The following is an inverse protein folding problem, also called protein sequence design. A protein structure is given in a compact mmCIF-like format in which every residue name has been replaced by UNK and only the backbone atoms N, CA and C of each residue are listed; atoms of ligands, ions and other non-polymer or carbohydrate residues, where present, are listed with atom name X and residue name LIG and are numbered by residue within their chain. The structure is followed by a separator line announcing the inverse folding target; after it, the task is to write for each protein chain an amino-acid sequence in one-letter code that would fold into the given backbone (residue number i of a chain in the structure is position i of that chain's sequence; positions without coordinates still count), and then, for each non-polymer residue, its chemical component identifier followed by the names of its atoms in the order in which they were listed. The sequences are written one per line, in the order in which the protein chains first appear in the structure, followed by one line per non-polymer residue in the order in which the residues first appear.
data_IF_080003376695
#
_entry.id   IF_080003376695
#
_cell.length_a   1.000
_cell.length_b   1.000
_cell.length_c   1.000
_cell.angle_alpha   90.00
_cell.angle_beta   90.00
_cell.angle_gamma   90.00
#
_symmetry.space_group_name_H-M   'P 1'
#
loop_
_entity.id
_entity.type
_entity.pdbx_description
1 polymer ?
#
# COMPACT_ATOMS: atom_id res chain seq x y z
N UNK A 1 32.23 6.44 27.22
CA UNK A 1 32.18 5.97 25.98
C UNK A 1 30.52 5.99 26.05
N UNK A 2 29.52 7.06 25.69
CA UNK A 2 28.15 6.18 25.58
C UNK A 2 28.20 5.93 23.98
N UNK A 3 27.32 4.88 24.30
CA UNK A 3 27.16 4.46 22.76
C UNK A 3 25.72 5.62 22.50
N UNK A 4 25.63 6.05 21.47
CA UNK A 4 24.41 6.73 21.00
C UNK A 4 22.82 5.48 20.30
N UNK A 5 21.85 5.37 21.06
CA UNK A 5 21.23 4.51 20.32
C UNK A 5 20.93 5.43 18.92
N UNK A 6 21.49 4.60 18.09
CA UNK A 6 20.91 4.97 16.78
C UNK A 6 19.22 4.98 16.83
N UNK A 7 18.25 6.01 16.12
CA UNK A 7 17.16 5.89 15.95
C UNK A 7 16.78 4.45 15.19
N UNK A 8 16.03 4.12 15.63
CA UNK A 8 15.22 2.92 15.26
C UNK A 8 14.16 3.78 14.28
N UNK A 9 14.67 3.70 12.71
CA UNK A 9 13.65 4.29 11.82
C UNK A 9 12.85 3.21 11.80
N UNK A 10 11.87 3.62 12.34
CA UNK A 10 10.09 2.87 12.33
C UNK A 10 9.74 2.75 10.49
N UNK A 11 10.25 1.17 10.42
CA UNK A 11 9.43 0.54 9.28
C UNK A 11 8.29 0.44 9.37
N UNK A 12 7.65 1.49 8.40
CA UNK A 12 5.98 1.02 7.94
C UNK A 12 5.59 -0.72 8.18
N UNK A 13 4.70 -1.59 8.60
CA UNK A 13 4.50 -2.81 8.57
C UNK A 13 2.70 -2.32 7.61
N UNK A 14 2.67 -3.52 7.13
CA UNK A 14 1.58 -3.71 6.78
C UNK A 14 0.38 -3.00 7.32
N UNK A 15 0.12 -3.68 8.55
CA UNK A 15 -1.34 -2.97 9.36
C UNK A 15 -1.05 -1.29 9.83
N UNK A 16 0.02 -0.93 9.91
CA UNK A 16 0.40 0.51 9.56
C UNK A 16 0.06 1.03 8.85
N UNK A 17 0.39 0.72 7.09
CA UNK A 17 -0.06 1.15 6.01
C UNK A 17 -1.63 1.43 6.06
N UNK A 18 -2.79 0.03 6.37
CA UNK A 18 -3.94 -0.18 6.35
C UNK A 18 -4.69 0.84 7.27
N UNK A 19 -3.89 1.18 8.69
CA UNK A 19 -4.69 2.17 9.36
C UNK A 19 -4.62 3.44 9.16
N UNK A 20 -3.30 4.18 8.41
CA UNK A 20 -2.71 5.59 7.67
C UNK A 20 -3.84 5.24 6.41
N UNK A 21 -4.34 4.47 5.99
CA UNK A 21 -4.81 4.62 4.38
C UNK A 21 -6.08 4.81 5.13
N UNK A 22 -6.77 3.82 5.64
CA UNK A 22 -8.15 4.02 6.77
C UNK A 22 -8.55 5.30 6.87
N UNK A 23 -7.47 6.02 7.88
CA UNK A 23 -7.85 7.06 8.35
C UNK A 23 -7.74 8.26 7.37
N UNK A 24 -6.94 8.33 6.21
CA UNK A 24 -6.76 9.24 5.09
C UNK A 24 -8.38 8.87 4.32
N UNK A 25 -9.11 8.13 4.40
CA UNK A 25 -9.99 7.53 3.64
C UNK A 25 -11.42 8.57 4.42
N UNK A 26 -11.23 8.41 5.78
CA UNK A 26 -12.24 8.96 7.40
C UNK A 26 -12.03 10.76 7.14
N UNK A 27 -10.72 11.17 7.06
CA UNK A 27 -10.26 12.76 7.34
C UNK A 27 -10.56 13.40 5.89
N UNK A 28 -10.26 12.63 4.62
CA UNK A 28 -10.39 13.00 3.21
C UNK A 28 -9.32 14.28 3.34
N UNK A 29 -7.89 14.63 3.81
CA UNK A 29 -6.92 15.38 3.46
C UNK A 29 -6.66 15.89 2.29
N UNK A 30 -7.03 17.17 2.36
CA UNK A 30 -6.79 17.80 0.41
C UNK A 30 -5.60 17.77 0.18
N UNK A 31 -5.81 16.58 -1.29
CA UNK A 31 -4.56 16.66 -2.42
C UNK A 31 -3.70 15.31 -1.83
N UNK A 32 -4.69 14.54 -1.16
CA UNK A 32 -4.22 12.87 -0.69
C UNK A 32 -4.66 12.28 -2.41
N UNK A 33 -3.76 11.55 -3.02
CA UNK A 33 -3.53 10.16 -3.73
C UNK A 33 -4.45 9.23 -3.60
N UNK A 34 -4.81 9.07 -2.16
CA UNK A 34 -5.57 7.75 -1.63
C UNK A 34 -7.03 8.42 -1.60
N UNK A 35 -7.28 9.63 -1.30
CA UNK A 35 -8.64 10.07 -1.55
C UNK A 35 -9.31 9.91 -3.08
N UNK A 36 -7.91 10.76 -4.31
CA UNK A 36 -8.66 10.64 -5.55
C UNK A 36 -8.74 9.58 -6.40
N UNK A 37 -8.26 8.44 -5.83
CA UNK A 37 -8.43 7.08 -6.13
C UNK A 37 -9.53 5.95 -5.58
N UNK A 38 -10.01 6.77 -4.03
CA UNK A 38 -11.32 6.14 -3.63
C UNK A 38 -12.24 6.75 -4.71
N UNK A 39 -11.70 8.07 -4.60
CA UNK A 39 -13.31 8.96 -5.69
C UNK A 39 -13.22 8.19 -6.70
N UNK A 40 -11.77 8.32 -7.01
CA UNK A 40 -12.39 7.39 -8.89
C UNK A 40 -12.48 6.02 -8.74
N UNK A 41 -12.97 5.53 -7.91
CA UNK A 41 -13.55 4.02 -7.57
C UNK A 41 -12.96 2.47 -7.94
N UNK A 42 -13.55 1.61 -7.84
CA UNK A 42 -13.07 0.40 -7.19
C UNK A 42 -12.69 -0.20 -9.35
N UNK A 43 -12.90 0.53 -10.30
CA UNK A 43 -12.53 0.27 -11.85
C UNK A 43 -11.67 0.83 -12.01
N UNK A 44 -11.02 1.96 -11.31
CA UNK A 44 -9.85 2.79 -11.55
C UNK A 44 -8.37 1.94 -10.27
N UNK A 45 -9.49 1.69 -9.07
CA UNK A 45 -8.01 0.82 -7.82
C UNK A 45 -7.83 -0.46 -9.04
N UNK A 46 -8.70 -1.12 -9.63
CA UNK A 46 -8.52 -2.49 -9.87
C UNK A 46 -7.51 -2.29 -11.18
N UNK A 47 -7.32 -1.03 -11.98
CA UNK A 47 -6.61 -1.04 -13.27
C UNK A 47 -5.09 -0.94 -12.60
N UNK A 48 -5.21 0.11 -11.46
CA UNK A 48 -3.19 0.00 -10.64
C UNK A 48 -2.95 -1.11 -9.66
N UNK A 49 -4.04 -2.01 -9.83
CA UNK A 49 -3.52 -3.05 -9.11
C UNK A 49 -2.81 -4.15 -10.54
N UNK A 50 -3.83 -4.24 -11.50
CA UNK A 50 -3.18 -4.68 -12.27
C UNK A 50 -1.76 -4.21 -12.99
N UNK A 51 -1.65 -3.48 -12.91
CA UNK A 51 -0.58 -2.23 -13.59
C UNK A 51 0.48 -3.03 -12.99
N UNK A 52 0.59 -2.64 -11.22
CA UNK A 52 1.24 -2.59 -10.45
C UNK A 52 1.93 -4.41 -10.11
N UNK A 53 1.01 -5.36 -10.69
CA UNK A 53 1.36 -6.73 -10.73
C UNK A 53 2.00 -7.46 -12.07
N UNK A 54 2.01 -6.23 -13.03
CA UNK A 54 2.35 -7.18 -13.83
C UNK A 54 3.81 -5.86 -13.82
N UNK A 55 3.83 -4.57 -13.43
CA UNK A 55 5.46 -4.25 -12.96
C UNK A 55 6.51 -4.92 -11.94
N UNK A 56 5.83 -5.30 -10.82
CA UNK A 56 6.19 -6.31 -10.30
C UNK A 56 6.47 -7.94 -10.85
N UNK A 57 6.09 -8.38 -11.76
CA UNK A 57 6.32 -9.70 -12.09
C UNK A 57 7.79 -9.04 -13.06
N UNK A 58 7.80 -7.79 -14.09
CA UNK A 58 8.40 -7.34 -14.75
C UNK A 58 9.92 -6.75 -14.24
N UNK A 59 9.52 -6.27 -13.17
CA UNK A 59 10.72 -5.90 -12.05
C UNK A 59 11.63 -6.85 -11.64
N UNK A 60 10.72 -8.00 -10.99
CA UNK A 60 11.46 -9.45 -10.34
C UNK A 60 12.21 -10.38 -11.38
N UNK A 61 11.57 -9.79 -12.77
CA UNK A 61 12.61 -10.82 -13.82
C UNK A 61 13.51 -9.83 -14.53
N UNK A 62 13.74 -8.44 -14.61
CA UNK A 62 14.57 -7.72 -15.38
C UNK A 62 15.06 -6.60 -14.34
N UNK A 63 15.15 -6.68 -13.31
CA UNK A 63 15.42 -5.27 -12.50
C UNK A 63 15.83 -5.66 -11.29
N UNK A 64 16.29 -4.57 -10.78
CA UNK A 64 17.49 -4.62 -9.36
C UNK A 64 16.23 -5.61 -7.85
N UNK A 65 16.71 -5.70 -7.00
CA UNK A 65 15.76 -6.22 -5.50
C UNK A 65 15.22 -4.99 -5.48
N UNK A 66 15.92 -3.43 -5.67
CA UNK A 66 15.37 -2.32 -4.49
C UNK A 66 14.22 -1.75 -5.66
N UNK A 67 14.50 -1.60 -7.12
CA UNK A 67 13.20 -1.59 -7.98
C UNK A 67 12.01 -2.67 -7.82
N UNK A 68 12.36 -3.73 -7.51
CA UNK A 68 11.27 -4.86 -7.57
C UNK A 68 10.84 -5.09 -6.40
N UNK A 69 11.46 -4.24 -4.92
CA UNK A 69 10.64 -3.46 -3.76
C UNK A 69 9.61 -2.59 -3.92
N UNK A 70 10.18 -1.78 -5.15
CA UNK A 70 9.40 -0.68 -4.87
C UNK A 70 8.18 -0.96 -5.42
N UNK A 71 7.45 -1.84 -6.71
CA UNK A 71 6.76 -2.17 -7.23
C UNK A 71 5.85 -2.68 -5.99
N UNK A 72 6.15 -4.11 -5.76
CA UNK A 72 5.78 -4.55 -4.93
C UNK A 72 5.26 -3.46 -3.71
N UNK A 73 5.33 -2.38 -3.33
CA UNK A 73 5.13 -1.88 -2.12
C UNK A 73 4.04 -1.27 -2.73
N UNK A 74 4.14 -0.74 -4.34
CA UNK A 74 2.91 -0.01 -4.71
C UNK A 74 1.78 -1.36 -5.13
N UNK A 75 2.15 -2.51 -5.22
CA UNK A 75 0.94 -3.13 -5.75
C UNK A 75 0.09 -3.04 -3.72
N UNK A 76 1.26 -3.27 -2.81
CA UNK A 76 0.76 -3.39 -1.23
C UNK A 76 0.00 -2.42 -1.44
N UNK A 77 0.08 -1.30 -2.00
CA UNK A 77 -0.57 0.06 -1.39
C UNK A 77 -2.07 -0.34 -1.82
N UNK A 78 -2.22 -0.18 -3.09
CA UNK A 78 -3.18 -0.31 -4.29
C UNK A 78 -4.42 -1.38 -3.77
N UNK A 79 -3.67 -2.34 -3.40
CA UNK A 79 -4.61 -4.03 -2.56
C UNK A 79 -5.18 -3.12 -1.46
N UNK A 80 -4.62 -2.49 -0.35
CA UNK A 80 -4.93 -1.78 0.42
C UNK A 80 -5.86 -1.08 0.07
N UNK A 81 -5.81 -0.22 -0.62
CA UNK A 81 -6.95 1.02 -0.99
C UNK A 81 -7.92 0.07 -1.57
N UNK A 82 -8.54 -0.84 -2.45
CA UNK A 82 -9.20 -1.55 -2.67
C UNK A 82 -10.42 -2.37 -1.82
N UNK A 83 -8.96 -2.51 -0.64
CA UNK A 83 -10.01 -3.11 0.34
C UNK A 83 -10.60 -1.75 1.24
N UNK A 84 -10.16 -1.04 1.64
CA UNK A 84 -11.33 0.23 2.51
C UNK A 84 -12.80 0.72 0.66
N UNK A 85 -11.86 0.82 -0.35
CA UNK A 85 -12.88 1.20 -0.88
C UNK A 85 -14.50 -0.24 -1.43
N UNK A 86 -13.84 -1.20 -0.59
CA UNK A 86 -14.98 -2.53 -0.66
C UNK A 86 -15.34 -2.66 0.78
N UNK A 87 -14.84 -1.71 1.72
CA UNK A 87 -15.42 -1.92 3.09
C UNK A 87 -14.83 -2.92 3.54
N UNK A 88 -13.78 -3.68 3.45
CA UNK A 88 -13.16 -5.05 3.76
C UNK A 88 -11.95 -4.23 4.93
N UNK A 89 -12.18 -5.27 6.05
CA UNK A 89 -10.65 -4.87 7.31
C UNK A 89 -10.09 -6.06 6.46
N UNK A 90 -8.52 -5.54 7.62
CA UNK A 90 -7.35 -6.73 7.37
C UNK A 90 -7.84 -8.13 7.95
N UNK A 91 -9.06 -8.28 9.02
CA UNK A 91 -9.42 -9.29 9.73
C UNK A 91 -10.36 -10.46 8.48
N UNK A 92 -10.41 -9.53 7.71
CA UNK A 92 -11.46 -9.89 6.86
C UNK A 92 -10.49 -10.89 5.73
N UNK A 93 -9.27 -10.48 5.30
CA UNK A 93 -8.47 -11.15 4.90
C UNK A 93 -7.43 -12.12 5.05
N UNK A 94 -7.22 -11.59 6.15
CA UNK A 94 -6.37 -12.29 7.20
C UNK A 94 -6.89 -13.87 7.68
N UNK A 95 -8.34 -13.95 7.73
CA UNK A 95 -9.29 -15.36 7.80
C UNK A 95 -8.52 -16.55 6.79
N UNK A 96 -8.27 -16.11 5.74
CA UNK A 96 -8.00 -16.91 4.77
C UNK A 96 -6.11 -16.71 3.97
N UNK A 97 -5.47 -16.20 5.01
CA UNK A 97 -3.83 -16.84 5.05
C UNK A 97 -3.71 -17.60 6.05
#
# INVERSE_FOLDING_TARGET
MTVAAGSLTHVKSFDDLYAELAEKARTRPAGSGTVAELDAGVHFIGKKIVEEAAESWMAAEFQSDEETAAEISQLLYHVQVMMIAKGLTLEDVYRHL
#
